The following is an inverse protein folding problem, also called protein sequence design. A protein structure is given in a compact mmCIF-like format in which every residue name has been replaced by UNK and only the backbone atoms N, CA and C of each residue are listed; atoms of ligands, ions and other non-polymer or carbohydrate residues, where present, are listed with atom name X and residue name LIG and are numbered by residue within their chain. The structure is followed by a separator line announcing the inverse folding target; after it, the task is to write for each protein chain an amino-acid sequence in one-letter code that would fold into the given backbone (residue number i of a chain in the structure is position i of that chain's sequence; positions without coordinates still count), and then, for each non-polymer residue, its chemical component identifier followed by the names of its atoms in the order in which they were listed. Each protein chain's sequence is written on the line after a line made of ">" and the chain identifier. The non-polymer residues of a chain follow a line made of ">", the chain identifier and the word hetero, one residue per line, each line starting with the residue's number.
data_IF_139345003385
#
_entry.id   IF_139345003385
#
_cell.length_a   1.000
_cell.length_b   1.000
_cell.length_c   1.000
_cell.angle_alpha   90.00
_cell.angle_beta   90.00
_cell.angle_gamma   90.00
#
_symmetry.space_group_name_H-M   'P 1'
#
loop_
_entity.id
_entity.type
_entity.pdbx_description
1 polymer ?
#
# COMPACT_ATOMS: atom_id res chain seq x y z
N UNK A 1 -5.31 -6.83 2.98
CA UNK A 1 -4.38 -5.95 2.20
C UNK A 1 -5.13 -6.03 0.90
N UNK A 2 -4.47 -4.77 0.30
CA UNK A 2 -4.88 -4.87 -1.41
C UNK A 2 -4.15 -6.15 -2.04
N UNK A 3 -2.90 -6.32 -1.87
CA UNK A 3 -2.98 -7.97 -2.24
C UNK A 3 -2.60 -8.41 -1.07
N UNK A 4 -3.18 -9.74 -1.54
CA UNK A 4 -2.93 -11.14 -0.39
C UNK A 4 -1.46 -11.74 -0.07
N UNK A 5 -0.50 -11.05 -0.17
CA UNK A 5 0.49 -11.94 -0.47
C UNK A 5 1.34 -11.33 0.98
N UNK A 6 1.75 -12.50 1.51
CA UNK A 6 2.61 -12.66 2.56
C UNK A 6 4.21 -12.41 2.05
N UNK A 7 4.76 -11.85 1.07
CA UNK A 7 5.76 -12.00 0.23
C UNK A 7 5.59 -10.03 0.40
N UNK A 8 5.25 -9.19 0.66
CA UNK A 8 5.07 -7.95 0.24
C UNK A 8 4.41 -7.29 1.76
N UNK A 9 4.77 -8.04 2.94
CA UNK A 9 4.58 -7.65 4.10
C UNK A 9 5.65 -7.11 4.41
N UNK A 10 5.57 -6.14 5.81
CA UNK A 10 6.88 -5.59 6.35
C UNK A 10 7.64 -7.53 6.96
N UNK A 11 9.08 -7.64 7.16
CA UNK A 11 9.76 -8.87 7.92
C UNK A 11 9.33 -9.05 8.88
N UNK A 12 8.99 -7.60 9.82
CA UNK A 12 8.91 -7.92 10.98
C UNK A 12 7.82 -8.06 11.65
N UNK A 13 6.24 -7.91 10.49
CA UNK A 13 5.01 -8.16 10.61
C UNK A 13 4.99 -9.28 11.73
N UNK A 14 3.84 -8.77 12.78
CA UNK A 14 4.29 -9.48 14.27
C UNK A 14 4.92 -10.23 14.89
N UNK A 15 5.82 -9.24 14.69
CA UNK A 15 6.82 -9.08 15.91
C UNK A 15 7.06 -7.87 16.67
N UNK A 16 8.12 -8.04 17.70
CA UNK A 16 8.00 -6.47 18.76
C UNK A 16 8.70 -5.57 18.24
N UNK A 17 9.73 -5.91 16.88
CA UNK A 17 10.13 -5.01 15.88
C UNK A 17 9.47 -4.75 14.74
N UNK A 18 8.55 -5.11 15.07
CA UNK A 18 7.55 -4.12 13.96
C UNK A 18 7.11 -2.32 14.08
N UNK A 19 7.88 -1.68 14.00
CA UNK A 19 8.60 0.06 14.18
C UNK A 19 8.36 0.51 12.81
N UNK A 20 7.86 2.01 12.84
CA UNK A 20 7.95 2.80 11.98
C UNK A 20 9.59 2.99 11.10
N UNK A 21 10.37 2.40 11.83
CA UNK A 21 12.14 2.50 11.40
C UNK A 21 12.44 0.86 10.15
N UNK A 22 11.17 0.49 10.60
CA UNK A 22 11.19 -1.28 9.36
C UNK A 22 10.39 -0.68 8.65
N UNK A 23 9.63 0.29 8.58
CA UNK A 23 8.94 0.57 7.25
C UNK A 23 9.70 0.77 5.79
N UNK A 24 9.17 0.29 4.90
CA UNK A 24 9.44 0.75 3.40
C UNK A 24 8.52 1.98 3.17
N UNK A 25 8.87 3.55 3.67
CA UNK A 25 7.82 4.01 3.19
C UNK A 25 7.67 4.67 1.70
N UNK A 26 8.70 4.34 1.26
CA UNK A 26 8.68 4.91 -0.33
C UNK A 26 7.21 3.79 -1.01
N UNK A 27 7.67 2.75 -1.39
CA UNK A 27 6.57 1.26 -1.08
C UNK A 27 5.39 1.57 -1.21
N UNK A 28 5.02 2.04 0.12
CA UNK A 28 3.86 2.26 0.54
C UNK A 28 3.15 3.68 0.00
N UNK A 29 3.98 4.81 -0.21
CA UNK A 29 3.94 5.82 -0.89
C UNK A 29 3.11 5.62 -2.17
N UNK A 30 4.27 4.88 -2.62
CA UNK A 30 3.97 4.44 -4.31
C UNK A 30 2.76 3.57 -4.83
N UNK A 31 2.27 2.53 -3.75
CA UNK A 31 1.36 1.95 -3.67
C UNK A 31 -0.04 2.88 -3.41
N UNK A 32 0.28 3.61 -2.63
CA UNK A 32 -1.06 4.51 -2.26
C UNK A 32 -1.66 5.50 -3.33
N UNK A 33 -0.17 5.95 -3.96
CA UNK A 33 -0.62 7.17 -5.14
C UNK A 33 -0.68 6.71 -6.33
N UNK A 34 -0.56 4.87 -6.69
CA UNK A 34 -0.96 3.99 -7.63
C UNK A 34 -2.51 3.76 -7.68
N UNK A 35 -2.95 3.41 -6.50
CA UNK A 35 -4.74 3.47 -5.73
C UNK A 35 -5.34 4.38 -6.11
N UNK A 36 -4.84 5.47 -5.42
CA UNK A 36 -5.41 6.72 -5.22
C UNK A 36 -5.48 7.16 -6.87
N UNK A 37 -4.68 7.46 -7.96
CA UNK A 37 -5.10 7.41 -9.38
C UNK A 37 -5.88 6.75 -9.89
N UNK A 38 -5.64 5.56 -9.77
CA UNK A 38 -6.64 4.42 -10.57
C UNK A 38 -8.08 4.69 -10.14
N UNK A 39 -8.17 5.43 -8.76
CA UNK A 39 -9.79 5.39 -8.45
C UNK A 39 -9.79 6.18 -9.05
N UNK A 40 -9.38 7.75 -8.66
CA UNK A 40 -9.46 9.38 -9.46
C UNK A 40 -10.05 8.85 -11.16
N UNK A 41 -9.52 8.18 -11.89
CA UNK A 41 -9.37 7.92 -13.39
C UNK A 41 -10.96 6.92 -13.61
N UNK A 42 -11.09 6.18 -12.40
CA UNK A 42 -11.97 4.68 -12.41
C UNK A 42 -13.57 5.60 -12.40
N UNK A 43 -13.35 5.95 -11.09
CA UNK A 43 -14.53 7.25 -10.44
C UNK A 43 -14.61 8.25 -11.45
N UNK A 44 -13.86 9.07 -12.01
CA UNK A 44 -13.94 10.19 -12.66
C UNK A 44 -14.43 9.75 -14.15
N UNK A 45 -13.81 8.47 -14.27
CA UNK A 45 -14.35 8.32 -15.65
C UNK A 45 -15.86 7.73 -15.37
N UNK A 46 -15.83 7.42 -14.99
CA UNK A 46 -17.62 6.60 -14.76
C UNK A 46 -18.51 7.41 -13.75
N UNK A 47 -18.23 8.67 -13.62
CA UNK A 47 -18.81 9.36 -12.56
C UNK A 47 -19.96 10.02 -13.88
N UNK A 48 -20.65 9.47 -14.35
CA UNK A 48 -21.85 10.41 -15.67
C UNK A 48 -22.71 8.66 -15.33
#
# INVERSE_FOLDING_TARGET
>A
MITDTAFLRNPNYHQSTDTLETLDLEFIRDVTQGIGGFLETYLGAHGK
#
